data_IF_348552145066
#
_entry.id   IF_348552145066
#
_cell.length_a   1.000
_cell.length_b   1.000
_cell.length_c   1.000
_cell.angle_alpha   90.00
_cell.angle_beta   90.00
_cell.angle_gamma   90.00
#
_symmetry.space_group_name_H-M   'P 1'
#
loop_
_entity.id
_entity.type
_entity.pdbx_description
1 polymer ?
#
# COMPACT_ATOMS: atom_id res chain seq x y z
N UNK A 1 -4.31 7.25 8.54
CA UNK A 1 -5.47 6.42 8.80
C UNK A 1 -5.33 5.71 10.41
N UNK A 2 -6.60 5.12 10.55
CA UNK A 2 -6.71 4.05 12.18
C UNK A 2 -6.92 2.90 11.26
N UNK A 3 -6.42 1.96 12.63
CA UNK A 3 -6.66 0.23 12.15
C UNK A 3 -7.01 -0.45 13.11
N UNK A 4 -7.62 -1.24 12.98
CA UNK A 4 -7.71 -2.34 14.51
C UNK A 4 -6.33 -3.45 14.51
N UNK A 5 -5.56 -3.87 13.33
CA UNK A 5 -5.04 -4.34 12.86
C UNK A 5 -3.47 -4.21 12.43
N UNK A 6 -2.36 -4.86 12.47
CA UNK A 6 -1.43 -4.58 11.60
C UNK A 6 -1.64 -4.95 10.00
N UNK A 7 -2.51 -5.78 9.75
CA UNK A 7 -2.88 -6.46 8.71
C UNK A 7 -4.06 -5.40 8.01
N UNK A 8 -4.68 -4.91 8.79
CA UNK A 8 -5.84 -3.99 8.11
C UNK A 8 -5.46 -2.42 7.55
N UNK A 9 -3.71 -2.57 8.31
CA UNK A 9 -3.67 -1.15 7.55
C UNK A 9 -3.22 -1.26 6.29
N UNK A 10 -2.64 -2.49 5.17
CA UNK A 10 -2.22 -2.73 4.32
C UNK A 10 -3.51 -2.81 3.00
N UNK A 11 -4.87 -2.46 3.39
CA UNK A 11 -5.93 -2.71 2.59
C UNK A 11 -6.46 -1.13 2.79
N UNK A 12 -6.14 -0.47 4.50
CA UNK A 12 -6.54 1.06 4.61
C UNK A 12 -5.81 1.77 3.36
N UNK A 13 -4.68 1.53 3.05
CA UNK A 13 -3.25 1.74 2.61
C UNK A 13 -3.30 1.99 1.21
N UNK A 14 -4.04 1.22 0.53
CA UNK A 14 -4.68 1.14 -0.85
C UNK A 14 -5.79 1.70 -1.21
N UNK A 15 -6.65 2.50 0.02
CA UNK A 15 -8.22 2.98 -0.05
C UNK A 15 -7.40 4.22 -0.15
N UNK A 16 -6.43 4.33 0.78
CA UNK A 16 -6.31 5.96 0.71
C UNK A 16 -5.64 6.72 -0.64
N UNK A 17 -4.69 5.41 -1.04
CA UNK A 17 -3.51 5.51 -2.15
C UNK A 17 -5.21 6.04 -3.78
N UNK A 18 -6.23 5.21 -3.55
CA UNK A 18 -6.82 5.05 -4.31
C UNK A 18 -8.15 6.48 -4.41
N UNK A 19 -8.07 6.94 -3.31
CA UNK A 19 -8.83 8.61 -2.92
C UNK A 19 -7.99 9.59 -3.31
N UNK A 20 -6.08 9.34 -3.17
CA UNK A 20 -5.89 10.33 -3.89
C UNK A 20 -5.54 10.50 -5.33
N UNK A 21 -4.98 9.28 -5.58
CA UNK A 21 -5.34 8.90 -7.27
C UNK A 21 -6.02 9.23 -8.14
N UNK A 22 -7.45 8.92 -7.36
CA UNK A 22 -8.48 8.67 -8.62
C UNK A 22 -8.49 8.20 -9.48
N UNK A 23 -7.82 6.60 -9.77
CA UNK A 23 -7.93 5.98 -11.14
C UNK A 23 -8.80 5.36 -12.16
N UNK A 24 -8.66 6.25 -12.93
CA UNK A 24 -9.78 5.20 -14.49
C UNK A 24 -9.54 4.16 -14.40
N UNK A 25 -9.90 2.85 -13.72
CA UNK A 25 -10.18 1.56 -13.80
C UNK A 25 -10.53 0.97 -15.31
N UNK A 26 -9.87 0.04 -15.75
CA UNK A 26 -10.35 -0.69 -16.68
C UNK A 26 -10.94 -1.96 -16.12
N UNK A 27 -11.79 -3.00 -17.06
CA UNK A 27 -11.96 -3.98 -16.45
C UNK A 27 -11.39 -4.90 -16.78
N UNK A 28 -10.17 -4.81 -16.96
CA UNK A 28 -8.82 -5.94 -16.65
C UNK A 28 -8.31 -6.01 -15.63
N UNK A 29 -8.62 -7.30 -15.32
CA UNK A 29 -8.48 -7.48 -13.86
C UNK A 29 -6.68 -8.23 -13.23
N UNK A 30 -6.26 -8.26 -12.32
CA UNK A 30 -5.25 -9.10 -12.41
C UNK A 30 -4.95 -9.61 -11.01
N UNK A 31 -4.17 -10.58 -11.11
CA UNK A 31 -3.98 -11.01 -9.56
C UNK A 31 -2.40 -11.65 -9.99
N UNK A 32 -1.94 -10.81 -8.77
CA UNK A 32 -0.05 -10.84 -8.05
C UNK A 32 0.07 -10.89 -6.74
N UNK A 33 0.78 -12.23 -6.57
CA UNK A 33 1.61 -12.32 -5.61
C UNK A 33 2.47 -11.51 -5.26
N UNK A 34 3.30 -10.93 -4.17
CA UNK A 34 4.17 -9.89 -3.66
C UNK A 34 4.78 -10.74 -2.78
N UNK A 35 6.08 -10.81 -2.69
CA UNK A 35 6.99 -10.42 -1.02
C UNK A 35 7.86 -9.76 -0.61
N UNK A 36 7.95 -9.55 0.51
CA UNK A 36 8.35 -8.38 0.84
C UNK A 36 9.57 -8.34 2.17
N UNK A 37 10.56 -8.34 1.61
CA UNK A 37 11.44 -8.52 2.99
C UNK A 37 11.65 -7.30 3.34
N UNK A 38 12.05 -6.90 4.75
CA UNK A 38 12.40 -5.27 5.51
C UNK A 38 13.23 -5.22 6.81
N UNK A 39 13.46 -4.62 7.15
CA UNK A 39 14.30 -4.47 8.48
C UNK A 39 13.06 -4.46 9.66
N UNK A 40 12.41 -3.88 9.75
CA UNK A 40 10.59 -4.42 10.57
C UNK A 40 9.63 -4.24 10.29
N UNK A 41 8.92 -4.52 11.01
CA UNK A 41 7.84 -4.14 10.96
C UNK A 41 7.31 -3.20 10.21
N UNK A 42 7.77 -1.99 10.45
CA UNK A 42 7.30 -0.30 10.23
C UNK A 42 7.74 -0.37 9.15
N UNK A 43 9.26 -0.62 8.60
CA UNK A 43 9.56 -0.65 7.45
C UNK A 43 9.21 -1.36 6.66
N UNK A 44 7.97 -2.61 6.77
CA UNK A 44 7.79 -3.76 5.73
C UNK A 44 6.61 -2.93 5.18
N UNK A 45 5.73 -1.51 6.08
CA UNK A 45 4.75 -1.20 5.95
C UNK A 45 5.13 0.11 4.34
N UNK A 46 6.25 0.67 4.39
CA UNK A 46 7.05 1.39 3.10
C UNK A 46 7.11 1.03 2.47
N UNK A 47 7.94 -0.42 2.47
CA UNK A 47 8.08 -0.83 1.43
C UNK A 47 7.31 -1.67 0.30
N UNK A 48 6.26 -2.29 1.18
CA UNK A 48 4.97 -2.73 0.54
C UNK A 48 4.44 -1.09 -0.17
N UNK A 49 4.48 -0.26 0.39
CA UNK A 49 3.62 0.92 -0.62
C UNK A 49 4.40 1.54 -1.24
N UNK A 50 6.01 1.36 -1.76
CA UNK A 50 7.31 2.05 -2.53
C UNK A 50 6.36 0.84 -3.53
N UNK A 51 6.24 -1.22 -3.16
CA UNK A 51 6.09 -2.10 -4.20
C UNK A 51 4.56 -1.76 -5.42
N UNK A 52 3.58 -0.98 -4.38
CA UNK A 52 2.38 -0.47 -4.79
C UNK A 52 2.74 0.40 -6.00
N UNK A 53 3.43 1.65 -5.12
CA UNK A 53 3.62 2.66 -6.26
C UNK A 53 4.43 2.24 -7.49
N UNK A 54 5.36 1.25 -7.60
CA UNK A 54 6.01 0.91 -8.62
C UNK A 54 5.06 0.12 -9.06
N UNK A 55 4.34 -0.48 -9.12
CA UNK A 55 3.50 -1.14 -10.13
C UNK A 55 2.27 -0.60 -10.35
N UNK A 56 1.69 0.52 -9.90
CA UNK A 56 1.09 1.65 -10.57
C UNK A 56 1.79 2.33 -11.64
N UNK A 57 2.67 3.13 -11.51
CA UNK A 57 3.85 3.46 -11.85
C UNK A 57 4.29 2.62 -13.70
N UNK A 58 4.79 1.37 -12.98
CA UNK A 58 5.42 0.48 -14.22
C UNK A 58 4.94 -0.65 -15.22
N UNK A 59 3.78 -0.80 -14.42
CA UNK A 59 3.14 -2.19 -15.05
C UNK A 59 1.42 -1.27 -15.57
N UNK A 60 1.13 -0.02 -15.04
CA UNK A 60 -0.09 0.64 -15.32
C UNK A 60 -1.33 -0.28 -14.46
N UNK A 61 -1.34 -0.64 -13.74
CA UNK A 61 -2.04 -1.77 -12.64
C UNK A 61 -2.16 -0.99 -11.15
N UNK A 62 -3.65 -1.08 -10.87
CA UNK A 62 -4.05 -0.07 -10.04
C UNK A 62 -4.59 -1.16 -8.79
N UNK A 63 -3.79 -2.11 -7.85
CA UNK A 63 -4.35 -2.90 -6.46
C UNK A 63 -5.45 -2.46 -5.91
N UNK A 64 -6.75 -3.06 -5.65
CA UNK A 64 -7.82 -2.88 -5.13
C UNK A 64 -7.80 -3.15 -3.78
N UNK A 65 -7.12 -4.31 -3.84
CA UNK A 65 -7.59 -5.48 -2.31
C UNK A 65 -6.42 -6.30 -2.28
N UNK A 66 -5.88 -6.17 -1.19
CA UNK A 66 -4.66 -6.70 -0.37
C UNK A 66 -5.16 -8.14 0.16
N UNK A 67 -4.83 -9.22 -0.06
CA UNK A 67 -4.72 -10.13 1.35
C UNK A 67 -3.68 -10.70 1.26
N UNK A 68 -3.43 -10.56 3.16
CA UNK A 68 -2.16 -11.16 3.85
C UNK A 68 -1.88 -12.75 3.79
N UNK A 69 -1.21 -13.38 3.50
CA UNK A 69 -0.67 -14.22 3.44
C UNK A 69 0.26 -14.76 4.49
N UNK A 70 0.98 -14.12 4.61
CA UNK A 70 1.61 -14.67 5.88
C UNK A 70 2.47 -12.90 6.20
N UNK A 71 2.64 -12.88 7.71
CA UNK A 71 3.06 -12.15 7.82
C UNK A 71 3.95 -11.82 9.42
N UNK A 72 5.37 -11.70 8.82
CA UNK A 72 6.50 -11.81 10.12
C UNK A 72 7.13 -10.35 10.20
N UNK A 73 7.64 -10.81 11.32
CA UNK A 73 8.11 -9.09 11.79
C UNK A 73 9.30 -8.62 10.65
N UNK A 74 9.99 -9.54 9.70
CA UNK A 74 10.32 -8.34 8.81
C UNK A 74 10.44 -9.21 7.09
N UNK A 75 9.15 -9.45 7.03
CA UNK A 75 8.75 -10.34 5.94
C UNK A 75 7.34 -10.52 5.72
N UNK A 76 6.49 -9.81 4.53
CA UNK A 76 5.28 -10.14 4.28
C UNK A 76 5.18 -10.60 3.13
N UNK A 77 4.26 -11.72 3.15
CA UNK A 77 3.91 -12.15 1.85
C UNK A 77 2.36 -11.73 1.31
N UNK A 78 2.10 -11.55 0.48
CA UNK A 78 0.74 -10.61 -0.16
C UNK A 78 0.05 -11.14 -1.45
N UNK A 79 -0.90 -11.53 -1.09
CA UNK A 79 -1.81 -11.55 -2.42
C UNK A 79 -2.57 -10.17 -3.03
N UNK A 80 -2.32 -9.58 -4.07
CA UNK A 80 -2.84 -8.24 -4.46
C UNK A 80 -3.80 -8.93 -5.69
N UNK A 81 -4.85 -8.06 -5.73
CA UNK A 81 -6.11 -8.10 -6.31
C UNK A 81 -7.03 -6.60 -7.29
N UNK A 82 -6.59 -6.94 -8.76
CA UNK A 82 -7.06 -5.21 -9.01
C UNK A 82 -7.57 -4.40 -10.38
N UNK A 83 -6.94 -4.18 -11.04
CA UNK A 83 -7.44 -3.60 -12.51
C UNK A 83 -6.38 -2.94 -13.17
N UNK A 84 -5.97 -3.24 -14.17
CA UNK A 84 -5.37 -1.80 -14.94
C UNK A 84 -6.25 -0.70 -15.07
N UNK A 85 -5.38 0.40 -15.33
CA UNK A 85 -5.89 1.78 -14.98
C UNK A 85 -5.69 2.50 -16.67
N UNK A 86 -6.24 3.18 -16.98
CA UNK A 86 -6.24 4.09 -18.18
C UNK A 86 -5.56 5.22 -17.99
N UNK A 87 -6.19 5.88 -17.11
CA UNK A 87 -5.71 7.65 -16.29
C UNK A 87 -5.67 7.50 -14.90
N UNK A 88 -4.81 8.16 -14.46
CA UNK A 88 -4.88 8.67 -12.99
C UNK A 88 -4.43 10.05 -13.32
N UNK A 89 -5.56 11.40 -12.06
CA UNK A 89 -5.82 12.84 -12.15
C UNK A 89 -4.30 12.97 -10.88
N UNK A 90 -3.90 12.77 -9.95
CA UNK A 90 -2.46 13.09 -9.32
C UNK A 90 -2.01 12.36 -8.98
N UNK A 91 -0.68 12.79 -9.51
CA UNK A 91 0.42 11.62 -9.61
C UNK A 91 1.39 11.83 -8.42
N UNK A 92 1.69 10.68 -8.32
CA UNK A 92 2.29 10.49 -6.80
C UNK A 92 3.68 9.91 -7.23
N UNK A 93 5.23 10.54 -7.58
CA UNK A 93 6.36 10.56 -7.68
C UNK A 93 6.48 9.44 -6.55
N UNK A 94 6.84 9.38 -5.23
CA UNK A 94 7.13 7.96 -4.10
C UNK A 94 6.32 8.47 -3.14
N UNK A 95 6.52 7.05 -2.18
CA UNK A 95 6.17 7.79 -0.67
C UNK A 95 7.61 7.95 0.32
N UNK A 96 7.83 8.86 0.95
CA UNK A 96 9.08 9.05 1.65
C UNK A 96 8.77 9.13 2.94
N UNK A 97 9.92 8.98 3.45
CA UNK A 97 9.87 8.75 4.96
C UNK A 97 10.15 9.61 6.10
N UNK A 98 9.41 10.98 5.58
CA UNK A 98 9.55 11.83 6.70
C UNK A 98 8.77 12.22 7.86
N UNK A 99 7.96 11.51 7.88
CA UNK A 99 7.09 11.90 9.32
C UNK A 99 6.46 10.05 10.00
N UNK A 100 6.85 8.85 9.77
CA UNK A 100 6.51 7.65 9.69
C UNK A 100 6.27 7.77 11.60
N UNK A 101 4.91 8.08 12.30
CA UNK A 101 5.03 7.99 13.26
C UNK A 101 3.80 6.76 13.44
N UNK A 102 4.22 5.84 14.62
CA UNK A 102 3.30 4.76 15.07
C UNK A 102 3.45 5.11 16.44
N UNK A 103 2.09 5.22 16.90
CA UNK A 103 1.47 5.58 17.87
C UNK A 103 0.40 3.90 18.17
N UNK A 104 1.00 3.49 19.05
CA UNK A 104 0.05 2.51 20.04
C UNK A 104 -0.82 2.56 21.31
N UNK A 105 -1.46 4.23 20.73
CA UNK A 105 -2.15 4.02 21.96
C UNK A 105 -3.47 3.04 22.23
N UNK A 106 -4.07 2.52 23.18
CA UNK A 106 -5.12 2.05 23.38
C UNK A 106 -6.02 1.52 22.58
N UNK A 107 -5.20 0.33 21.31
CA UNK A 107 -6.08 -0.59 20.16
C UNK A 107 -5.82 -0.10 19.11
N UNK A 108 -5.45 1.31 18.59
CA UNK A 108 -5.21 1.99 17.45
C UNK A 108 -4.12 2.00 17.13
N UNK A 109 -3.41 1.91 15.57
CA UNK A 109 -2.41 2.10 15.01
C UNK A 109 -2.77 3.45 14.44
N UNK A 110 -2.12 4.37 14.49
CA UNK A 110 -1.67 5.73 13.71
C UNK A 110 -0.76 5.60 12.72
N UNK A 111 -0.72 5.81 11.34
CA UNK A 111 0.73 5.91 10.33
C UNK A 111 0.31 7.28 9.78
N UNK A 112 1.65 8.33 9.67
CA UNK A 112 1.53 8.99 8.74
C UNK A 112 2.39 8.98 7.51
N UNK A 113 2.20 8.86 6.40
CA UNK A 113 3.21 8.47 5.38
C UNK A 113 2.79 9.84 4.59
N UNK A 114 3.84 10.64 4.41
CA UNK A 114 4.09 11.88 3.57
C UNK A 114 4.59 11.65 1.91
N UNK A 115 4.33 11.46 1.01
CA UNK A 115 3.86 11.00 -0.54
C UNK A 115 4.86 12.19 -1.01
N UNK A 116 5.63 11.79 -2.05
CA UNK A 116 6.56 12.88 -2.57
C UNK A 116 5.97 13.18 -4.35
N UNK A 117 5.32 14.12 -4.27
CA UNK A 117 4.29 14.60 -5.23
C UNK A 117 4.96 14.88 -6.80
#
# INVERSE_FOLDING_TARGET
MESDSFESIFQESLNALKEYYHPSLLNEKFTKEITIDSFDKKTLLVDFLNEIIFLINSEKIFPEKVKVLSLKENKGEFLLEGKKYDKIYKDIKAATYHNLKFEEEKEKITVEIVFDI
#
